data_IF_940226922408
#
_entry.id   IF_940226922408
#
_cell.length_a   1.000
_cell.length_b   1.000
_cell.length_c   1.000
_cell.angle_alpha   90.00
_cell.angle_beta   90.00
_cell.angle_gamma   90.00
#
_symmetry.space_group_name_H-M   'P 1'
#
loop_
_entity.id
_entity.type
_entity.pdbx_description
1 polymer ?
#
# COMPACT_ATOMS: atom_id res chain seq x y z
N UNK A 1 -17.97 10.61 14.25
CA UNK A 1 -16.69 9.60 13.66
C UNK A 1 -17.28 8.83 12.26
N UNK A 2 -16.40 8.94 11.62
CA UNK A 2 -16.27 8.71 10.11
C UNK A 2 -15.14 7.78 10.01
N UNK A 3 -15.17 6.38 9.36
CA UNK A 3 -14.01 5.60 9.22
C UNK A 3 -13.33 6.09 8.02
N UNK A 4 -12.09 6.41 7.66
CA UNK A 4 -11.76 7.33 6.43
C UNK A 4 -9.70 6.52 6.17
N UNK A 5 -10.12 6.58 4.53
CA UNK A 5 -8.72 6.06 4.14
C UNK A 5 -8.06 6.96 2.92
N UNK A 6 -7.22 7.25 2.76
CA UNK A 6 -5.96 7.93 1.64
C UNK A 6 -6.93 7.49 0.54
N UNK A 7 -7.44 6.61 0.33
CA UNK A 7 -8.36 6.36 -0.83
C UNK A 7 -9.67 7.31 -1.12
N UNK A 8 -10.55 7.61 -0.21
CA UNK A 8 -11.57 8.34 0.48
C UNK A 8 -11.43 9.33 0.04
N UNK A 9 -10.21 9.90 1.11
CA UNK A 9 -9.47 11.43 0.71
C UNK A 9 -9.45 11.55 -0.61
N UNK A 10 -8.68 11.04 -1.75
CA UNK A 10 -8.31 11.60 -2.91
C UNK A 10 -9.54 11.31 -3.72
N UNK A 11 -10.49 10.64 -3.22
CA UNK A 11 -12.16 10.82 -4.01
C UNK A 11 -12.58 12.31 -3.49
N UNK A 12 -12.61 12.02 -2.63
CA UNK A 12 -13.47 13.45 -2.06
C UNK A 12 -12.70 15.24 -2.94
N UNK A 13 -11.13 14.51 -2.64
CA UNK A 13 -10.12 15.81 -3.66
C UNK A 13 -10.69 15.80 -5.10
N UNK A 14 -11.35 14.79 -5.36
CA UNK A 14 -11.54 14.77 -7.07
C UNK A 14 -12.75 15.33 -7.25
N UNK A 15 -13.88 15.08 -5.91
CA UNK A 15 -15.14 15.56 -6.74
C UNK A 15 -15.37 16.76 -6.28
N UNK A 16 -16.47 17.38 -6.92
CA UNK A 16 -16.75 18.87 -6.75
C UNK A 16 -17.28 19.25 -5.88
N UNK A 17 -17.27 18.94 -4.73
CA UNK A 17 -17.62 19.34 -3.07
C UNK A 17 -16.82 20.21 -2.56
N UNK A 18 -15.53 20.46 -3.19
CA UNK A 18 -14.69 21.94 -2.20
C UNK A 18 -14.31 21.47 -0.76
N UNK A 19 -14.31 19.84 -0.39
CA UNK A 19 -14.08 19.41 1.14
C UNK A 19 -12.48 18.93 0.50
N UNK A 20 -11.86 19.71 1.84
CA UNK A 20 -10.73 18.98 2.61
C UNK A 20 -10.15 18.59 3.67
N UNK A 21 -8.73 18.05 3.92
CA UNK A 21 -8.69 17.66 4.98
C UNK A 21 -8.61 18.35 6.41
N UNK A 22 -8.57 19.45 6.22
CA UNK A 22 -8.84 20.86 6.65
C UNK A 22 -10.08 21.05 7.49
N UNK A 23 -11.09 20.53 6.44
CA UNK A 23 -12.94 20.73 6.72
C UNK A 23 -12.93 19.36 8.23
N UNK A 24 -12.09 18.33 8.28
CA UNK A 24 -12.22 17.24 9.45
C UNK A 24 -11.27 18.38 10.67
N UNK A 25 -11.52 17.05 11.34
CA UNK A 25 -10.93 16.94 12.65
C UNK A 25 -10.03 15.34 12.55
N UNK A 26 -9.14 14.72 11.87
CA UNK A 26 -8.48 13.96 12.07
C UNK A 26 -8.08 13.50 13.74
N UNK A 27 -8.50 12.05 13.65
CA UNK A 27 -8.15 11.11 14.72
C UNK A 27 -7.50 10.57 15.24
N UNK A 28 -7.29 9.44 14.49
CA UNK A 28 -6.26 8.36 14.60
C UNK A 28 -6.01 7.38 12.84
N UNK A 29 -5.37 7.23 12.56
CA UNK A 29 -4.57 6.31 11.93
C UNK A 29 -5.00 5.21 12.34
N UNK A 30 -5.13 3.34 12.24
CA UNK A 30 -4.66 2.78 12.81
C UNK A 30 -4.64 1.51 12.13
N UNK A 31 -4.31 1.30 10.56
CA UNK A 31 -4.34 0.10 10.00
C UNK A 31 -3.23 0.89 8.56
N UNK A 32 -2.91 0.13 7.95
CA UNK A 32 -2.51 0.48 6.52
C UNK A 32 -2.42 -0.66 5.54
N UNK A 33 -3.08 -0.97 4.41
CA UNK A 33 -2.34 -1.60 3.38
C UNK A 33 -0.93 -1.37 2.42
N UNK A 34 -0.21 -2.15 3.01
CA UNK A 34 1.29 -2.00 2.00
C UNK A 34 0.70 -3.02 0.57
N UNK A 35 1.81 -2.61 -0.05
CA UNK A 35 1.87 -3.11 -1.24
C UNK A 35 2.91 -4.44 -1.13
N UNK A 36 3.09 -5.24 -2.60
CA UNK A 36 3.55 -6.16 -2.53
C UNK A 36 4.46 -6.62 -4.09
N UNK A 37 5.10 -6.76 -4.78
CA UNK A 37 5.56 -6.83 -5.89
C UNK A 37 4.97 -8.90 -6.35
N UNK A 38 4.24 -9.18 -7.24
CA UNK A 38 4.17 -10.72 -7.45
C UNK A 38 5.05 -10.92 -8.67
N UNK A 39 5.04 -12.48 -9.25
CA UNK A 39 5.21 -12.54 -10.07
C UNK A 39 4.35 -14.08 -10.53
N UNK A 40 4.82 -14.82 -11.52
CA UNK A 40 4.06 -16.01 -11.58
C UNK A 40 5.10 -16.95 -10.46
N UNK A 41 4.94 -18.23 -9.96
CA UNK A 41 5.30 -18.50 -9.43
C UNK A 41 7.03 -19.72 -10.35
N UNK A 42 6.48 -20.15 -11.64
CA UNK A 42 7.27 -20.66 -11.76
C UNK A 42 7.70 -19.69 -13.46
N UNK A 43 7.59 -18.96 -13.48
CA UNK A 43 7.92 -17.93 -13.93
C UNK A 43 9.04 -17.46 -14.45
N UNK A 44 9.66 -16.77 -15.24
CA UNK A 44 10.74 -15.95 -15.54
C UNK A 44 11.62 -14.97 -13.96
N UNK A 45 10.45 -14.67 -13.67
CA UNK A 45 10.86 -13.25 -12.49
C UNK A 45 10.60 -14.21 -11.25
N UNK A 46 11.29 -15.12 -10.82
CA UNK A 46 10.89 -15.76 -9.67
C UNK A 46 11.42 -15.36 -8.58
N UNK A 47 12.19 -14.18 -8.45
CA UNK A 47 13.12 -13.52 -7.40
C UNK A 47 13.64 -12.19 -7.89
N UNK A 48 13.81 -11.65 -6.73
CA UNK A 48 14.44 -9.96 -7.20
C UNK A 48 15.88 -10.33 -7.80
N UNK A 49 16.29 -11.37 -7.65
CA UNK A 49 17.69 -11.35 -8.31
C UNK A 49 17.24 -11.60 -9.80
N UNK A 50 16.29 -11.96 -10.22
CA UNK A 50 15.75 -12.33 -11.43
C UNK A 50 15.92 -11.13 -12.05
N UNK A 51 15.07 -9.95 -11.30
CA UNK A 51 14.41 -8.86 -11.76
C UNK A 51 15.74 -8.23 -11.89
N UNK A 52 16.56 -8.48 -10.86
CA UNK A 52 17.98 -7.42 -11.32
C UNK A 52 18.70 -7.85 -12.38
N UNK A 53 19.14 -9.18 -12.31
CA UNK A 53 19.56 -9.71 -13.88
C UNK A 53 18.79 -9.24 -15.38
N UNK A 54 17.77 -9.29 -15.22
CA UNK A 54 17.04 -8.83 -16.44
C UNK A 54 17.11 -6.87 -16.78
N UNK A 55 17.08 -6.23 -15.57
CA UNK A 55 17.68 -5.10 -15.77
C UNK A 55 19.45 -5.05 -16.56
N UNK A 56 19.82 -5.62 -15.31
CA UNK A 56 21.46 -5.44 -16.17
C UNK A 56 21.77 -6.40 -17.58
N UNK A 57 20.68 -7.01 -17.84
CA UNK A 57 20.89 -7.65 -19.53
C UNK A 57 20.00 -5.90 -20.50
N UNK A 58 19.26 -5.20 -19.56
CA UNK A 58 18.98 -4.07 -20.76
C UNK A 58 17.52 -4.08 -21.06
N UNK A 59 17.06 -5.98 -20.57
CA UNK A 59 15.25 -5.96 -20.66
C UNK A 59 14.48 -4.94 -20.32
N UNK A 60 13.27 -5.22 -21.07
CA UNK A 60 12.07 -4.45 -20.82
C UNK A 60 11.21 -5.18 -19.77
N UNK A 61 10.57 -4.73 -18.56
CA UNK A 61 9.81 -5.77 -17.77
C UNK A 61 8.43 -5.04 -17.64
N UNK A 62 7.41 -6.56 -17.97
CA UNK A 62 6.07 -5.50 -18.21
C UNK A 62 5.12 -5.48 -16.68
N UNK A 63 5.12 -4.37 -16.41
CA UNK A 63 4.14 -4.71 -14.54
C UNK A 63 3.00 -4.07 -14.54
N UNK A 64 2.27 -4.86 -13.66
CA UNK A 64 0.84 -4.39 -14.20
C UNK A 64 -0.03 -3.80 -12.49
N UNK A 65 -1.18 -2.84 -12.64
CA UNK A 65 -1.28 -2.19 -11.44
C UNK A 65 -2.30 -1.34 -11.49
N UNK A 66 -2.73 -0.78 -10.83
CA UNK A 66 -3.64 0.68 -10.69
C UNK A 66 -3.30 1.34 -10.72
N UNK A 67 -4.03 2.64 -11.13
CA UNK A 67 -3.36 4.22 -11.11
C UNK A 67 -3.26 4.68 -9.51
N UNK A 68 -3.66 3.59 -8.54
CA UNK A 68 -3.79 4.25 -7.49
C UNK A 68 -2.75 4.31 -6.47
N UNK A 69 -2.69 4.25 -5.49
CA UNK A 69 -1.27 3.82 -4.72
C UNK A 69 -0.61 2.77 -5.25
N UNK A 70 -0.29 2.34 -5.95
CA UNK A 70 -0.11 0.64 -6.03
C UNK A 70 1.02 1.60 -7.56
N UNK A 71 0.85 2.12 -8.28
CA UNK A 71 1.45 3.30 -9.27
C UNK A 71 2.66 4.07 -8.56
N UNK A 72 2.06 4.96 -7.56
CA UNK A 72 3.25 5.72 -6.69
C UNK A 72 3.85 4.85 -5.82
N UNK A 73 3.50 3.69 -5.43
CA UNK A 73 4.48 2.67 -4.59
C UNK A 73 5.77 2.40 -5.44
N UNK A 74 4.76 1.99 -6.70
CA UNK A 74 5.80 1.08 -7.98
C UNK A 74 6.48 2.43 -8.24
N UNK A 75 6.56 3.39 -8.47
CA UNK A 75 7.40 4.74 -8.88
C UNK A 75 8.62 4.82 -8.20
N UNK A 76 8.21 5.00 -6.76
CA UNK A 76 9.50 4.85 -5.28
C UNK A 76 10.30 4.02 -5.52
N UNK A 77 9.71 2.93 -6.23
CA UNK A 77 10.28 1.66 -5.44
C UNK A 77 11.38 1.76 -7.14
N UNK A 78 11.35 1.84 -8.56
CA UNK A 78 11.90 2.08 -9.36
C UNK A 78 12.68 3.24 -9.47
N UNK A 79 12.49 3.93 -8.59
CA UNK A 79 13.38 5.33 -8.38
C UNK A 79 14.68 4.66 -7.34
N UNK A 80 14.14 4.45 -6.41
CA UNK A 80 15.50 3.68 -5.38
C UNK A 80 16.02 2.39 -5.96
N UNK A 81 15.63 1.76 -6.83
CA UNK A 81 16.62 0.58 -7.35
C UNK A 81 17.61 1.04 -8.43
N UNK A 82 16.82 2.49 -9.37
CA UNK A 82 17.10 3.43 -10.23
C UNK A 82 16.93 2.78 -11.60
N UNK A 83 15.97 2.14 -11.79
CA UNK A 83 15.62 1.77 -12.95
C UNK A 83 14.36 1.65 -13.88
N UNK A 84 13.94 2.96 -13.33
CA UNK A 84 12.61 3.27 -14.28
C UNK A 84 12.08 2.99 -15.61
N UNK A 85 13.32 3.02 -16.31
CA UNK A 85 13.31 3.14 -17.92
C UNK A 85 14.05 1.63 -17.96
N UNK A 86 13.84 0.53 -16.98
CA UNK A 86 13.27 -0.91 -17.76
C UNK A 86 12.17 -1.55 -17.28
N UNK A 87 11.21 -0.85 -16.82
CA UNK A 87 9.93 -0.96 -16.79
C UNK A 87 9.03 0.12 -17.73
N UNK A 88 8.02 -0.98 -17.84
CA UNK A 88 6.80 -0.74 -18.66
C UNK A 88 5.45 -0.64 -17.66
N UNK A 89 4.70 0.00 -17.07
CA UNK A 89 4.02 -0.03 -16.36
C UNK A 89 2.38 0.40 -17.04
N UNK A 90 1.80 -1.31 -16.71
CA UNK A 90 0.04 -1.42 -17.75
C UNK A 90 -1.16 -1.17 -16.90
N UNK A 91 -1.86 -0.20 -16.88
CA UNK A 91 -2.79 0.46 -16.18
C UNK A 91 -3.95 -0.92 -16.38
N UNK A 92 -4.40 -1.00 -15.14
CA UNK A 92 -5.45 -2.37 -15.19
C UNK A 92 -6.67 -1.63 -14.38
N UNK A 93 -8.13 -1.73 -13.90
CA UNK A 93 -8.97 -1.15 -13.31
C UNK A 93 -9.05 -1.79 -11.94
N UNK A 94 -8.42 -2.78 -11.49
CA UNK A 94 -8.28 -3.44 -10.08
C UNK A 94 -7.13 -4.16 -10.30
N UNK A 95 -6.52 -4.66 -8.93
CA UNK A 95 -5.98 -5.51 -8.81
C UNK A 95 -5.80 -7.31 -9.16
N UNK A 96 -7.16 -7.18 -8.98
CA UNK A 96 -7.94 -8.71 -9.85
C UNK A 96 -7.02 -8.71 -11.07
N UNK A 97 -7.82 -7.85 -12.05
CA UNK A 97 -7.35 -7.92 -13.82
C UNK A 97 -6.23 -7.82 -13.65
N UNK A 98 -5.31 -7.03 -12.75
CA UNK A 98 -3.75 -7.27 -12.67
C UNK A 98 -2.95 -9.00 -12.48
N UNK A 99 -3.72 -9.28 -11.33
CA UNK A 99 -3.02 -10.76 -11.08
C UNK A 99 -3.67 -11.71 -12.34
N UNK A 100 -5.14 -11.47 -12.54
CA UNK A 100 -5.49 -12.36 -13.85
C UNK A 100 -4.21 -12.11 -15.17
N UNK A 101 -4.25 -11.62 -15.25
CA UNK A 101 -3.19 -11.17 -16.64
C UNK A 101 -1.76 -11.17 -16.21
N UNK A 102 -0.96 -11.29 -15.36
CA UNK A 102 0.21 -12.26 -14.67
C UNK A 102 -0.44 -13.58 -14.70
N UNK A 103 -1.13 -14.41 -14.15
CA UNK A 103 -1.15 -15.63 -14.72
C UNK A 103 -1.32 -16.56 -16.37
N UNK A 104 -1.94 -14.99 -16.49
CA UNK A 104 -2.17 -15.49 -18.44
C UNK A 104 -0.90 -15.20 -19.15
N UNK A 105 0.42 -14.92 -18.16
CA UNK A 105 1.26 -14.22 -19.18
C UNK A 105 1.44 -13.13 -19.86
N UNK A 106 0.59 -12.21 -19.69
CA UNK A 106 0.29 -11.22 -20.52
C UNK A 106 1.27 -9.58 -19.97
N UNK A 107 1.43 -9.97 -18.84
CA UNK A 107 2.75 -9.18 -17.90
C UNK A 107 3.51 -9.84 -17.32
N UNK A 108 4.65 -9.28 -16.59
CA UNK A 108 5.92 -10.09 -15.92
C UNK A 108 5.70 -9.97 -14.30
N UNK A 109 4.99 -8.76 -14.24
CA UNK A 109 5.13 -8.94 -12.61
C UNK A 109 3.74 -7.94 -12.81
N UNK A 110 3.50 -8.26 -11.29
CA UNK A 110 1.93 -6.66 -11.06
C UNK A 110 2.35 -6.36 -9.02
N UNK A 111 1.82 -5.73 -9.09
CA UNK A 111 1.58 -4.88 -8.02
C UNK A 111 0.01 -5.46 -7.30
N UNK A 112 0.16 -5.36 -6.05
CA UNK A 112 -1.20 -5.75 -4.91
C UNK A 112 -1.00 -5.58 -3.75
N UNK A 113 -2.17 -5.73 -3.11
CA UNK A 113 -2.17 -5.66 -1.75
C UNK A 113 -1.70 -7.33 -1.08
N UNK A 114 -1.91 -7.80 0.25
CA UNK A 114 -2.17 -9.17 0.40
C UNK A 114 -3.37 -9.38 0.06
N UNK A 115 -4.14 -8.60 0.61
CA UNK A 115 -6.19 -9.34 0.42
C UNK A 115 -6.27 -9.25 -1.01
N UNK A 116 -5.51 -8.80 -1.85
CA UNK A 116 -6.08 -9.10 -3.10
C UNK A 116 -5.05 -10.58 -3.86
N UNK A 117 -3.96 -10.68 -3.28
CA UNK A 117 -3.18 -11.65 -4.18
C UNK A 117 -3.21 -13.14 -3.39
N UNK A 118 -3.50 -12.82 -1.59
CA UNK A 118 -3.06 -14.03 -0.35
C UNK A 118 -3.61 -15.74 -1.52
N UNK A 119 -5.11 -15.64 -2.00
CA UNK A 119 -5.57 -17.03 -2.88
C UNK A 119 -5.22 -17.21 -3.60
N UNK A 120 -4.39 -16.37 -4.66
CA UNK A 120 -3.55 -16.75 -5.52
C UNK A 120 -2.16 -17.67 -5.07
N UNK A 121 -1.45 -17.05 -3.99
CA UNK A 121 -0.29 -17.37 -3.13
C UNK A 121 -0.89 -18.65 -2.79
N UNK A 122 -1.55 -18.53 -2.40
CA UNK A 122 -2.46 -20.06 -1.24
C UNK A 122 -2.52 -21.48 -2.80
N UNK A 123 -2.83 -21.20 -3.96
CA UNK A 123 -3.11 -22.16 -4.66
C UNK A 123 -1.76 -22.19 -5.46
N UNK A 124 -0.71 -21.54 -5.44
CA UNK A 124 0.61 -21.65 -5.72
C UNK A 124 0.68 -21.15 -7.70
N UNK A 125 -0.28 -20.08 -7.78
CA UNK A 125 -0.73 -19.68 -9.03
C UNK A 125 0.39 -18.37 -9.17
N UNK A 126 0.86 -17.82 -8.23
CA UNK A 126 1.47 -16.90 -7.94
C UNK A 126 2.63 -16.52 -6.81
N UNK A 127 3.71 -15.99 -6.74
CA UNK A 127 4.12 -15.94 -5.54
C UNK A 127 4.52 -14.59 -5.34
N UNK A 128 5.21 -13.53 -4.09
CA UNK A 128 5.63 -12.70 -3.39
C UNK A 128 7.09 -12.61 -3.81
N UNK A 129 7.81 -11.78 -4.68
CA UNK A 129 9.03 -11.21 -5.04
C UNK A 129 9.62 -10.26 -4.05
N UNK A 130 8.49 -9.05 -4.00
CA UNK A 130 9.26 -8.21 -3.01
C UNK A 130 8.07 -7.50 -1.96
N UNK A 131 8.83 -7.16 -1.39
CA UNK A 131 7.56 -6.93 0.09
C UNK A 131 8.08 -5.09 0.16
N UNK A 132 7.12 -3.99 -0.51
CA UNK A 132 7.11 -2.68 0.06
C UNK A 132 6.85 -2.23 1.30
N UNK A 133 7.08 -2.77 2.13
CA UNK A 133 6.96 -2.24 3.66
C UNK A 133 8.16 -2.77 4.42
N UNK A 134 7.83 -1.95 6.08
CA UNK A 134 9.08 -2.19 6.39
C UNK A 134 9.51 -3.22 7.15
N UNK A 135 8.57 -4.26 7.06
CA UNK A 135 8.56 -5.70 7.81
C UNK A 135 8.42 -6.50 6.90
N UNK A 136 8.61 -7.88 7.03
CA UNK A 136 8.28 -8.95 6.14
C UNK A 136 6.65 -9.21 6.72
N UNK A 137 5.41 -9.56 5.82
CA UNK A 137 4.53 -9.93 5.55
C UNK A 137 4.12 -11.13 6.89
N UNK A 138 3.21 -11.48 7.02
CA UNK A 138 2.92 -13.04 7.53
C UNK A 138 2.80 -14.03 6.44
N UNK A 139 3.25 -15.54 6.81
CA UNK A 139 2.87 -16.36 5.59
C UNK A 139 1.17 -16.39 5.43
N UNK A 140 1.00 -16.50 4.04
CA UNK A 140 1.85 -17.04 2.85
C UNK A 140 2.60 -15.76 2.45
N UNK A 141 2.88 -15.26 2.20
CA UNK A 141 3.46 -14.13 1.61
C UNK A 141 4.76 -13.46 2.60
N UNK A 142 5.18 -14.53 3.42
CA UNK A 142 6.42 -13.97 3.96
C UNK A 142 7.92 -14.17 3.24
N UNK A 143 7.52 -15.02 2.09
CA UNK A 143 8.46 -14.95 1.35
C UNK A 143 9.39 -13.97 0.85
N UNK A 144 8.77 -12.79 0.17
CA UNK A 144 9.19 -11.48 -0.01
C UNK A 144 10.18 -11.31 0.60
N UNK A 145 11.42 -10.88 0.59
CA UNK A 145 11.76 -9.66 1.34
C UNK A 145 11.42 -8.46 1.18
N UNK A 146 12.20 -8.07 2.31
CA UNK A 146 11.86 -6.52 2.23
C UNK A 146 13.01 -5.48 1.72
N UNK A 147 12.62 -4.57 0.81
CA UNK A 147 13.62 -3.25 0.58
C UNK A 147 15.09 -3.29 1.15
N UNK A 148 14.77 -3.33 2.39
CA UNK A 148 15.67 -3.05 3.53
C UNK A 148 16.95 -4.51 3.48
N UNK A 149 15.81 -5.36 3.55
CA UNK A 149 16.69 -6.55 3.25
C UNK A 149 17.72 -7.05 1.90
N UNK A 150 16.94 -6.56 1.12
CA UNK A 150 17.51 -6.15 -0.92
C UNK A 150 18.84 -5.17 -0.45
N UNK A 151 19.33 -4.62 0.21
CA UNK A 151 20.13 -3.66 0.68
C UNK A 151 19.74 -1.99 -0.28
N UNK A 152 18.65 -1.69 0.19
CA UNK A 152 17.84 -0.72 -0.44
C UNK A 152 17.18 0.35 0.67
N UNK A 153 16.88 1.28 0.63
CA UNK A 153 16.31 2.11 1.23
C UNK A 153 14.62 1.70 1.90
N UNK A 154 14.17 1.52 2.51
CA UNK A 154 12.09 0.92 2.63
C UNK A 154 11.80 2.18 1.39
N UNK A 155 10.78 1.38 0.92
CA UNK A 155 9.78 2.31 -0.07
C UNK A 155 8.63 1.68 0.84
N UNK A 156 7.84 2.69 0.60
CA UNK A 156 6.42 2.31 1.54
C UNK A 156 5.36 3.59 1.11
N UNK A 157 4.26 3.84 0.61
CA UNK A 157 3.14 5.11 0.99
C UNK A 157 2.15 4.24 1.37
N UNK A 158 1.89 3.33 2.60
CA UNK A 158 0.80 2.64 2.71
C UNK A 158 -0.55 3.42 2.54
N UNK A 159 -1.81 2.89 2.10
CA UNK A 159 -2.83 3.31 2.05
C UNK A 159 -3.32 2.94 3.42
N UNK A 160 -3.57 4.24 4.25
CA UNK A 160 -4.12 4.07 5.59
C UNK A 160 -5.13 4.32 5.94
N UNK A 161 -5.61 3.46 6.61
CA UNK A 161 -6.86 3.45 7.39
C UNK A 161 -7.42 4.21 8.55
N UNK A 162 -8.15 5.23 8.79
CA UNK A 162 -8.06 5.80 10.04
C UNK A 162 -9.64 6.18 10.42
N UNK A 163 -9.55 7.43 11.42
CA UNK A 163 -11.00 8.05 11.64
C UNK A 163 -11.21 9.22 12.00
N UNK A 164 -12.12 10.04 11.30
CA UNK A 164 -11.90 11.10 11.35
C UNK A 164 -13.47 11.81 12.07
N UNK A 165 -13.70 13.17 12.11
CA UNK A 165 -14.52 13.68 13.03
C UNK A 165 -14.90 14.86 12.10
N UNK A 166 -16.02 15.87 12.36
CA UNK A 166 -16.09 17.05 12.24
C UNK A 166 -15.08 17.75 12.54
N UNK A 167 -14.50 19.06 12.09
CA UNK A 167 -13.96 19.73 12.09
C UNK A 167 -14.10 20.68 13.29
N UNK A 168 -15.39 20.82 14.07
CA UNK A 168 -16.03 21.07 15.07
C UNK A 168 -15.84 20.55 16.31
N UNK A 169 -15.04 19.38 16.71
CA UNK A 169 -15.04 18.72 17.69
C UNK A 169 -13.83 19.02 18.23
N UNK A 170 -13.98 19.19 19.97
CA UNK A 170 -13.01 19.72 20.20
C UNK A 170 -11.68 19.19 20.71
N UNK A 171 -10.84 20.20 21.23
CA UNK A 171 -9.06 19.31 21.15
C UNK A 171 -9.58 17.96 22.03
N UNK A 172 -10.17 18.46 23.40
CA UNK A 172 -10.38 17.84 24.28
C UNK A 172 -11.00 16.07 23.94
N UNK A 173 -11.95 16.34 23.25
CA UNK A 173 -12.72 15.14 22.13
C UNK A 173 -12.34 14.63 21.63
N UNK A 174 -10.81 14.85 20.86
CA UNK A 174 -10.26 14.54 20.21
C UNK A 174 -9.27 13.21 20.44
N UNK A 175 -8.47 14.00 21.70
CA UNK A 175 -7.77 13.50 22.39
C UNK A 175 -8.33 12.21 22.64
N UNK A 176 -9.23 12.23 23.60
CA UNK A 176 -10.32 11.43 24.39
C UNK A 176 -10.19 10.12 23.04
N UNK A 177 -11.07 10.70 22.23
CA UNK A 177 -11.30 9.38 20.47
C UNK A 177 -9.61 8.85 20.81
N UNK A 178 -8.40 9.61 20.46
CA UNK A 178 -7.46 9.00 20.00
C UNK A 178 -7.02 8.03 20.82
N UNK A 179 -7.04 8.25 22.52
CA UNK A 179 -6.76 7.36 23.33
C UNK A 179 -7.69 6.12 23.49
N UNK A 180 -8.79 6.44 23.14
CA UNK A 180 -9.75 4.88 22.88
C UNK A 180 -9.04 4.25 21.59
N UNK A 181 -8.74 4.83 20.27
CA UNK A 181 -8.56 4.11 19.01
C UNK A 181 -7.28 3.36 20.03
N UNK A 182 -6.24 4.07 20.32
CA UNK A 182 -5.19 3.37 20.92
C UNK A 182 -5.29 2.36 21.45
N UNK A 183 -6.01 2.13 22.62
CA UNK A 183 -6.65 1.23 23.29
C UNK A 183 -6.99 -0.16 22.64
N UNK A 184 -8.05 0.17 21.60
CA UNK A 184 -8.58 -0.67 20.31
C UNK A 184 -7.34 -1.38 19.95
N UNK A 185 -6.47 -0.96 19.52
CA UNK A 185 -4.76 -1.32 18.88
C UNK A 185 -4.43 -2.63 19.55
N UNK A 186 -4.32 -2.39 20.93
CA UNK A 186 -3.77 -3.11 22.15
C UNK A 186 -4.81 -4.37 22.10
N UNK A 187 -5.77 -5.20 21.48
CA UNK A 187 -6.56 -5.75 22.14
C UNK A 187 -6.46 -7.05 20.90
N UNK A 188 -6.95 -8.48 21.66
CA UNK A 188 -6.86 -9.36 20.63
C UNK A 188 -7.46 -9.43 19.55
N UNK A 189 -8.98 -9.03 20.03
CA UNK A 189 -10.23 -8.40 18.61
C UNK A 189 -9.21 -7.29 17.67
N UNK A 190 -8.27 -6.88 18.14
CA UNK A 190 -8.23 -5.90 17.04
C UNK A 190 -7.00 -6.56 16.02
N UNK A 191 -6.40 -7.03 16.54
CA UNK A 191 -5.00 -7.76 16.02
C UNK A 191 -5.82 -9.52 15.30
N UNK A 192 -6.85 -9.70 15.86
CA UNK A 192 -7.70 -11.04 14.71
C UNK A 192 -8.39 -10.40 13.53
N UNK A 193 -8.64 -8.82 13.58
CA UNK A 193 -9.13 -8.43 12.58
C UNK A 193 -8.36 -7.48 11.26
N UNK A 194 -6.79 -7.34 11.84
CA UNK A 194 -5.91 -6.61 11.25
C UNK A 194 -5.32 -8.13 10.40
N UNK A 195 -5.05 -10.08 10.91
CA UNK A 195 -5.14 -10.77 10.31
C UNK A 195 -6.22 -11.10 9.43
N UNK A 196 -7.72 -10.92 9.78
CA UNK A 196 -8.25 -11.04 8.46
C UNK A 196 -8.68 -10.26 7.36
N UNK A 197 -8.44 -9.30 7.44
CA UNK A 197 -8.09 -8.66 6.22
C UNK A 197 -6.71 -8.29 5.88
N UNK A 198 -5.92 -8.77 6.26
CA UNK A 198 -4.56 -9.14 6.00
C UNK A 198 -3.84 -7.48 5.90
N UNK A 199 -4.15 -6.40 6.72
CA UNK A 199 -4.07 -5.10 7.15
C UNK A 199 -2.77 -5.19 8.33
N UNK A 200 -1.50 -4.42 7.95
CA UNK A 200 -0.52 -4.04 8.98
C UNK A 200 -0.72 -3.18 9.45
N UNK A 201 -0.67 -3.21 11.22
CA UNK A 201 -0.68 -2.64 12.48
C UNK A 201 0.40 -0.96 11.78
N UNK A 202 -0.83 0.16 11.94
CA UNK A 202 -0.12 1.04 12.02
C UNK A 202 -0.76 2.31 12.68
N UNK A 203 -0.90 2.12 14.08
CA UNK A 203 -1.31 3.58 15.06
C UNK A 203 -0.60 4.39 14.37
N UNK A 204 -1.63 5.82 14.57
CA UNK A 204 -0.42 6.69 14.61
C UNK A 204 -1.22 8.23 15.81
N UNK A 205 -0.51 8.44 16.41
CA UNK A 205 -1.16 10.03 17.33
C UNK A 205 -1.79 10.64 16.71
N UNK A 206 -2.62 11.57 17.77
CA UNK A 206 -3.00 12.76 17.07
C UNK A 206 -2.47 13.75 16.33
N UNK A 207 -1.39 14.30 16.57
CA UNK A 207 -0.45 14.89 15.74
C UNK A 207 0.32 14.04 14.15
N UNK A 208 0.74 12.79 14.61
CA UNK A 208 1.15 12.43 13.16
C UNK A 208 0.19 12.09 12.48
N UNK A 209 -1.15 11.76 12.90
CA UNK A 209 -2.74 11.18 12.29
C UNK A 209 -2.85 12.75 11.27
N UNK A 210 -2.74 14.34 11.96
CA UNK A 210 -2.96 15.26 11.13
C UNK A 210 -1.81 15.69 10.43
N UNK A 211 -0.34 15.30 10.87
CA UNK A 211 0.62 15.67 9.61
C UNK A 211 0.45 14.74 8.35
N UNK A 212 0.48 13.38 8.41
CA UNK A 212 0.42 12.44 7.70
C UNK A 212 -0.90 12.63 6.54
N UNK A 213 -2.09 12.90 7.30
CA UNK A 213 -3.37 13.13 6.45
C UNK A 213 -2.89 14.34 5.45
N UNK A 214 -2.40 15.26 6.17
CA UNK A 214 -2.19 16.92 5.47
C UNK A 214 -1.21 16.68 4.45
N UNK A 215 -0.19 15.81 4.66
CA UNK A 215 1.46 15.70 3.73
C UNK A 215 0.69 14.80 2.71
N UNK A 216 -0.52 13.74 2.99
CA UNK A 216 -1.05 12.83 1.84
C UNK A 216 -1.73 14.01 0.85
N UNK A 217 -2.55 14.78 1.35
CA UNK A 217 -3.38 15.52 0.59
C UNK A 217 -2.69 16.63 -0.36
N UNK A 218 -1.92 17.16 0.31
CA UNK A 218 -0.43 17.88 -0.56
C UNK A 218 0.08 17.19 -1.35
N UNK A 219 0.26 16.50 -1.23
CA UNK A 219 1.42 15.25 -2.17
C UNK A 219 0.20 15.07 -3.21
N UNK A 220 -1.13 14.41 -3.19
CA UNK A 220 -1.35 14.47 -4.68
C UNK A 220 -2.06 15.56 -4.59
N UNK A 221 -2.43 16.96 -4.27
CA UNK A 221 -2.69 17.64 -4.98
C UNK A 221 -1.72 18.61 -6.29
N UNK A 222 -0.83 18.30 -5.60
CA UNK A 222 0.82 18.47 -6.36
C UNK A 222 0.54 17.55 -7.68
N UNK A 223 0.61 16.12 -7.88
CA UNK A 223 0.77 15.42 -8.85
C UNK A 223 -0.43 15.66 -9.54
N UNK A 224 -1.23 16.19 -9.65
CA UNK A 224 -2.51 16.47 -10.49
C UNK A 224 -1.58 17.68 -11.77
#
# INVERSE_FOLDING_TARGET
LLCFSSGDMQNMLDSEIGLTVDDFAPIAIMAADKQLIFAQKDGKFASFDDIKAAIDNGEKINVGGTKSNEKTVFDMFVEEIGAADSFNYMFYDSSAESITALMGGHIDLCMGSPAAAVNYVESGDIKPVVALSDERFNAPLDEAPTMEELGYNTVQSPMWRGVIAPGSMSEEAQEYWNGVFKAVTETDAWQDYLNTYLLSPYFQDLDSTREIMKKAQDDYLASK
#
